data_IF_193732344581
#
_entry.id   IF_193732344581
#
_cell.length_a   1.000
_cell.length_b   1.000
_cell.length_c   1.000
_cell.angle_alpha   90.00
_cell.angle_beta   90.00
_cell.angle_gamma   90.00
#
_symmetry.space_group_name_H-M   'P 1'
#
loop_
_entity.id
_entity.type
_entity.pdbx_description
1 polymer ?
#
# COMPACT_ATOMS: atom_id res chain seq x y z
N UNK A 1 -10.39 -30.20 -8.13
CA UNK A 1 -10.03 -28.90 -9.57
C UNK A 1 -9.91 -27.66 -9.91
N UNK A 2 -11.05 -27.06 -9.40
CA UNK A 2 -10.95 -25.84 -9.48
C UNK A 2 -10.70 -25.52 -8.17
N UNK A 3 -11.03 -26.02 -6.79
CA UNK A 3 -10.31 -24.73 -5.83
C UNK A 3 -8.87 -24.88 -5.80
N UNK A 4 -8.35 -26.50 -6.11
CA UNK A 4 -6.49 -26.57 -6.22
C UNK A 4 -6.12 -25.78 -7.30
N UNK A 5 -6.36 -25.39 -8.43
CA UNK A 5 -5.94 -24.56 -9.48
C UNK A 5 -6.07 -23.32 -9.25
N UNK A 6 -7.31 -22.69 -7.71
CA UNK A 6 -7.16 -20.97 -7.61
C UNK A 6 -6.53 -20.98 -6.28
N UNK A 7 -6.14 -22.60 -5.48
CA UNK A 7 -4.90 -22.33 -4.66
C UNK A 7 -3.69 -21.94 -4.69
N UNK A 8 -3.23 -22.87 -6.08
CA UNK A 8 -2.23 -22.80 -6.70
C UNK A 8 -2.09 -20.95 -7.21
N UNK A 9 -2.58 -20.78 -7.82
CA UNK A 9 -2.74 -19.24 -8.34
C UNK A 9 -2.15 -18.47 -7.12
N UNK A 10 -2.92 -18.42 -6.14
CA UNK A 10 -2.44 -17.64 -4.99
C UNK A 10 -1.21 -17.99 -4.70
N UNK A 11 -0.57 -19.53 -4.50
CA UNK A 11 0.82 -20.07 -4.12
C UNK A 11 2.24 -19.02 -4.55
N UNK A 12 1.53 -19.09 -6.38
CA UNK A 12 2.43 -18.44 -7.13
C UNK A 12 2.41 -16.44 -6.70
N UNK A 13 1.53 -15.71 -6.43
CA UNK A 13 1.19 -14.76 -6.30
C UNK A 13 2.20 -14.83 -5.15
N UNK A 14 1.68 -15.36 -3.56
CA UNK A 14 2.67 -15.20 -2.54
C UNK A 14 4.20 -15.07 -2.94
N UNK A 15 4.72 -16.72 -3.31
CA UNK A 15 5.96 -16.96 -3.85
C UNK A 15 6.65 -15.70 -4.31
N UNK A 16 5.57 -15.06 -5.54
CA UNK A 16 6.15 -13.90 -6.45
C UNK A 16 6.34 -13.03 -5.11
N UNK A 17 5.93 -12.28 -4.38
CA UNK A 17 5.84 -11.38 -3.56
C UNK A 17 7.24 -11.37 -2.41
N UNK A 18 7.29 -12.52 -2.43
CA UNK A 18 8.16 -13.16 -0.71
C UNK A 18 9.67 -12.95 -2.18
N UNK A 19 10.12 -13.37 -3.19
CA UNK A 19 11.17 -13.39 -3.96
C UNK A 19 11.16 -12.23 -4.73
N UNK A 20 10.61 -11.11 -4.54
CA UNK A 20 11.11 -9.60 -4.75
C UNK A 20 11.25 -9.14 -3.55
N UNK A 21 10.44 -9.01 -2.62
CA UNK A 21 11.07 -8.85 -1.14
C UNK A 21 12.57 -9.16 -0.77
N UNK A 22 12.46 -10.44 -0.80
CA UNK A 22 14.36 -10.74 -0.46
C UNK A 22 15.39 -10.31 -0.97
N UNK A 23 15.03 -10.50 -2.86
CA UNK A 23 16.15 -10.41 -3.58
C UNK A 23 15.89 -9.00 -4.28
N UNK A 24 14.79 -7.90 -3.90
CA UNK A 24 14.49 -6.99 -4.80
C UNK A 24 13.64 -7.42 -6.12
N UNK A 25 13.52 -5.86 -6.54
CA UNK A 25 12.09 -6.48 -7.80
C UNK A 25 13.75 -6.51 -9.06
N UNK A 26 14.56 -6.12 -9.23
CA UNK A 26 15.57 -6.52 -10.96
C UNK A 26 15.92 -8.31 -10.94
N UNK A 27 16.24 -8.48 -9.54
CA UNK A 27 16.41 -10.02 -9.12
C UNK A 27 15.64 -11.25 -9.38
N UNK A 28 13.99 -11.04 -9.82
CA UNK A 28 13.15 -11.20 -10.23
C UNK A 28 12.99 -12.49 -11.36
N UNK A 29 12.72 -13.86 -11.28
CA UNK A 29 12.60 -14.12 -12.22
C UNK A 29 11.71 -15.30 -12.14
N UNK A 30 10.84 -15.38 -13.26
CA UNK A 30 9.87 -16.59 -13.09
C UNK A 30 10.47 -17.75 -12.54
N UNK A 31 11.16 -18.75 -12.91
CA UNK A 31 12.32 -20.04 -12.25
C UNK A 31 12.41 -19.47 -10.53
N UNK A 32 12.93 -18.66 -10.25
CA UNK A 32 12.73 -18.31 -8.94
C UNK A 32 11.25 -18.60 -7.78
N UNK A 33 10.10 -18.20 -8.96
CA UNK A 33 8.81 -18.34 -8.33
C UNK A 33 8.38 -19.59 -8.36
N UNK A 34 8.63 -20.11 -9.20
CA UNK A 34 8.31 -21.91 -9.40
C UNK A 34 9.09 -22.85 -8.25
N UNK A 35 10.09 -22.29 -8.66
CA UNK A 35 11.44 -22.94 -7.68
C UNK A 35 10.89 -22.86 -6.00
N UNK A 36 10.10 -22.34 -5.63
CA UNK A 36 9.68 -21.67 -4.60
C UNK A 36 8.64 -21.80 -4.55
N UNK A 37 7.25 -21.82 -5.22
CA UNK A 37 6.55 -22.50 -4.94
C UNK A 37 6.13 -24.17 -5.14
N UNK A 38 7.19 -25.18 -5.69
CA UNK A 38 7.50 -26.42 -6.16
C UNK A 38 6.18 -26.87 -6.92
N UNK A 39 6.66 -25.59 -7.71
CA UNK A 39 5.51 -26.22 -9.57
C UNK A 39 6.48 -25.71 -10.41
N UNK A 40 6.06 -26.55 -11.86
CA UNK A 40 6.85 -25.99 -12.88
C UNK A 40 6.44 -25.17 -13.52
N UNK A 41 7.84 -24.84 -14.22
CA UNK A 41 7.57 -23.22 -15.25
C UNK A 41 6.34 -23.66 -16.20
N UNK A 42 5.93 -24.80 -17.02
CA UNK A 42 4.65 -24.54 -17.50
C UNK A 42 3.48 -23.67 -16.69
N UNK A 43 3.44 -24.42 -15.53
CA UNK A 43 2.13 -24.07 -14.61
C UNK A 43 2.27 -22.52 -14.79
N UNK A 44 3.34 -21.66 -14.25
CA UNK A 44 3.12 -20.43 -14.02
C UNK A 44 3.11 -19.69 -15.28
N UNK A 45 3.42 -19.91 -16.58
CA UNK A 45 3.28 -19.34 -17.68
C UNK A 45 1.27 -19.58 -17.99
N UNK A 46 1.07 -20.52 -17.96
CA UNK A 46 -0.59 -21.38 -17.80
C UNK A 46 -1.02 -20.22 -17.43
N UNK A 47 -0.87 -19.55 -16.16
CA UNK A 47 -1.61 -18.85 -15.12
C UNK A 47 -1.43 -17.25 -15.46
N UNK A 48 -0.43 -16.55 -15.52
CA UNK A 48 0.03 -15.45 -15.91
C UNK A 48 0.71 -15.19 -17.20
N UNK A 49 1.19 -15.85 -18.42
CA UNK A 49 1.18 -15.22 -19.46
C UNK A 49 2.57 -15.19 -19.52
N UNK A 50 2.73 -13.80 -18.47
CA UNK A 50 4.48 -12.68 -18.65
C UNK A 50 4.45 -12.29 -17.32
N UNK A 51 5.79 -12.20 -16.73
CA UNK A 51 6.18 -11.68 -15.42
C UNK A 51 5.55 -10.26 -15.39
N UNK A 52 5.29 -9.66 -16.29
CA UNK A 52 4.94 -8.13 -16.37
C UNK A 52 3.00 -8.18 -15.46
N UNK A 53 2.34 -8.83 -15.77
CA UNK A 53 0.97 -9.44 -15.61
C UNK A 53 1.12 -9.95 -14.31
N UNK A 54 1.92 -10.73 -13.62
CA UNK A 54 2.28 -11.72 -12.70
C UNK A 54 2.48 -10.48 -11.40
N UNK A 55 3.37 -9.75 -11.85
CA UNK A 55 3.63 -8.75 -10.98
C UNK A 55 2.81 -7.99 -10.44
N UNK A 56 2.57 -7.23 -11.58
CA UNK A 56 1.25 -6.33 -11.76
C UNK A 56 -0.31 -6.78 -10.70
N UNK A 57 -0.33 -8.26 -11.02
CA UNK A 57 -1.37 -8.69 -9.91
C UNK A 57 -0.99 -8.94 -8.54
N UNK A 58 0.29 -9.24 -8.55
CA UNK A 58 1.05 -9.16 -7.09
C UNK A 58 0.47 -7.97 -6.51
N UNK A 59 0.62 -6.46 -7.17
CA UNK A 59 0.56 -5.40 -6.63
C UNK A 59 -0.82 -5.18 -7.02
N UNK A 60 -1.48 -5.04 -7.55
CA UNK A 60 -3.01 -5.26 -7.52
C UNK A 60 -3.86 -5.69 -6.21
N UNK A 61 -3.43 -6.80 -6.01
CA UNK A 61 -3.50 -8.00 -4.80
C UNK A 61 -3.36 -6.85 -3.68
N UNK A 62 -2.42 -6.03 -3.30
CA UNK A 62 -2.20 -5.43 -1.91
C UNK A 62 -2.92 -4.57 -2.25
N UNK A 63 -2.68 -3.45 -3.46
CA UNK A 63 -3.30 -2.48 -3.29
C UNK A 63 -4.71 -2.55 -3.10
N UNK A 64 -5.51 -3.20 -3.52
CA UNK A 64 -7.18 -3.60 -2.97
C UNK A 64 -7.24 -3.89 -1.30
N UNK A 65 -6.21 -4.85 -0.91
CA UNK A 65 -6.35 -4.59 0.16
C UNK A 65 -6.06 -3.54 1.21
N UNK A 66 -5.41 -2.60 0.38
CA UNK A 66 -5.41 -1.41 1.53
C UNK A 66 -6.46 -0.59 1.16
N UNK A 67 -6.93 -0.41 -0.22
CA UNK A 67 -8.16 0.53 -0.99
C UNK A 67 -9.32 -0.14 0.23
N UNK A 68 -9.14 -1.13 0.33
CA UNK A 68 -10.51 -1.40 1.67
C UNK A 68 -10.67 -1.16 2.92
N UNK A 69 -9.48 -0.99 3.42
CA UNK A 69 -9.37 -0.11 4.81
C UNK A 69 -9.70 1.42 4.31
N UNK A 70 -10.01 2.05 3.64
CA UNK A 70 -10.41 3.22 3.17
C UNK A 70 -11.65 3.11 2.55
N UNK A 71 -12.42 2.56 1.97
CA UNK A 71 -13.54 2.38 1.59
C UNK A 71 -14.45 2.22 2.97
N UNK A 72 -13.87 1.34 3.63
CA UNK A 72 -14.83 1.29 5.21
C UNK A 72 -14.72 2.21 5.98
N UNK A 73 -14.21 3.48 5.65
CA UNK A 73 -14.09 4.53 6.54
C UNK A 73 -15.47 5.28 6.49
N UNK A 74 -16.14 5.40 7.96
CA UNK A 74 -17.33 6.52 7.67
C UNK A 74 -16.54 7.76 8.32
N UNK A 75 -16.67 9.32 7.20
CA UNK A 75 -15.75 10.27 8.29
C UNK A 75 -17.45 11.12 9.27
N UNK A 76 -16.86 10.49 10.37
CA UNK A 76 -17.74 11.56 11.38
C UNK A 76 -18.00 12.92 10.81
N UNK A 77 -18.95 13.56 11.33
CA UNK A 77 -19.20 14.49 11.36
C UNK A 77 -18.45 15.56 12.03
N UNK A 78 -17.21 16.23 10.81
CA UNK A 78 -16.18 16.80 11.87
C UNK A 78 -16.29 18.16 12.77
N UNK A 79 -17.22 18.13 13.98
CA UNK A 79 -17.38 18.66 14.21
C UNK A 79 -16.53 19.45 15.65
N UNK A 80 -15.54 18.64 16.03
CA UNK A 80 -14.44 18.95 17.28
C UNK A 80 -13.01 18.77 16.45
N UNK A 81 -12.20 19.41 16.32
CA UNK A 81 -10.59 19.47 15.92
C UNK A 81 -10.30 18.37 16.78
N UNK A 82 -10.45 17.87 18.00
CA UNK A 82 -10.01 16.35 18.26
C UNK A 82 -11.25 15.44 17.91
N UNK A 83 -11.89 15.36 17.90
CA UNK A 83 -12.62 14.20 17.33
C UNK A 83 -12.12 13.60 16.02
N UNK A 84 -11.95 15.00 15.12
CA UNK A 84 -11.02 14.69 13.68
C UNK A 84 -9.70 13.89 13.80
N UNK A 85 -8.96 14.45 15.14
CA UNK A 85 -7.38 14.39 14.90
C UNK A 85 -7.82 12.79 15.66
N UNK A 86 -8.42 12.02 16.63
CA UNK A 86 -8.48 10.53 17.18
C UNK A 86 -9.08 9.75 15.68
N UNK A 87 -10.09 10.17 14.48
CA UNK A 87 -10.33 9.84 13.58
C UNK A 87 -9.08 9.43 13.00
N UNK A 88 -8.84 10.61 12.22
CA UNK A 88 -7.27 10.43 11.78
C UNK A 88 -6.43 9.26 12.18
N UNK A 89 -6.49 9.85 13.62
CA UNK A 89 -5.45 8.77 14.30
C UNK A 89 -5.62 7.01 14.37
N UNK A 90 -6.93 6.75 14.47
CA UNK A 90 -7.27 6.12 13.96
C UNK A 90 -7.27 4.87 13.29
N UNK A 91 -7.61 6.14 11.49
CA UNK A 91 -7.57 5.55 10.73
C UNK A 91 -5.74 5.47 9.97
N UNK A 92 -5.20 6.01 10.78
CA UNK A 92 -3.55 5.70 10.19
C UNK A 92 -3.02 4.60 10.88
N UNK A 93 -3.72 4.53 12.13
CA UNK A 93 -3.05 3.27 13.09
C UNK A 93 -3.46 2.07 12.53
N UNK A 94 -4.40 2.10 11.93
CA UNK A 94 -5.16 0.88 11.03
C UNK A 94 -3.93 0.80 9.38
N UNK A 95 -3.85 1.51 9.19
CA UNK A 95 -3.27 1.27 7.96
C UNK A 95 -1.62 1.03 8.25
N UNK A 96 -1.06 1.67 9.36
CA UNK A 96 0.34 1.14 9.78
C UNK A 96 0.47 -0.01 9.98
N UNK A 97 -0.66 -0.65 11.25
CA UNK A 97 -0.83 -1.77 11.58
C UNK A 97 -0.48 -3.04 10.24
N UNK A 98 -1.68 -2.70 9.06
CA UNK A 98 -1.57 -2.93 8.06
C UNK A 98 -0.20 -3.78 7.34
N UNK A 99 0.41 -2.08 7.29
CA UNK A 99 1.70 -2.54 6.88
C UNK A 99 2.53 -3.63 6.95
N UNK A 100 2.57 -3.27 8.41
CA UNK A 100 3.70 -3.73 9.26
C UNK A 100 3.35 -5.73 9.62
N UNK A 101 1.98 -5.71 9.59
CA UNK A 101 1.77 -7.39 9.58
C UNK A 101 1.62 -7.72 8.54
N UNK A 102 1.73 -7.13 7.33
CA UNK A 102 1.82 -7.97 6.14
C UNK A 102 3.21 -7.56 5.58
N UNK A 103 4.52 -7.66 6.18
CA UNK A 103 5.84 -7.83 5.89
C UNK A 103 6.37 -7.57 4.67
N UNK A 104 6.18 -8.95 4.40
CA UNK A 104 6.78 -8.84 2.53
C UNK A 104 5.89 -8.62 1.37
N UNK A 105 4.72 -8.46 1.91
CA UNK A 105 3.92 -7.95 0.56
C UNK A 105 3.90 -6.55 1.05
N UNK A 106 4.10 -5.72 2.03
CA UNK A 106 4.73 -4.06 1.58
C UNK A 106 6.02 -4.04 1.55
N UNK A 107 7.07 -4.97 1.59
CA UNK A 107 7.91 -4.68 0.82
C UNK A 107 7.41 -4.53 -0.92
N UNK A 108 6.52 -5.52 -0.90
CA UNK A 108 7.30 -5.50 -2.70
C UNK A 108 5.97 -4.82 -2.99
N UNK A 109 4.53 -4.50 -2.59
CA UNK A 109 3.93 -3.06 -3.07
C UNK A 109 4.75 -2.46 -2.88
N UNK A 110 5.45 -1.19 -1.84
CA UNK A 110 6.37 -0.24 -2.27
C UNK A 110 7.40 -0.32 -2.78
N UNK A 111 8.21 -1.33 -3.20
CA UNK A 111 9.29 -1.46 -4.33
C UNK A 111 8.78 -1.73 -6.25
N UNK A 112 7.22 -2.22 -6.03
CA UNK A 112 7.24 -2.31 -6.76
C UNK A 112 6.38 -1.06 -7.58
N UNK A 113 5.44 -0.25 -6.78
CA UNK A 113 4.79 1.01 -6.85
C UNK A 113 6.21 2.17 -7.19
N UNK A 114 7.41 2.19 -6.85
CA UNK A 114 8.27 2.71 -6.86
C UNK A 114 9.17 2.44 -7.93
N UNK A 115 9.16 1.47 -8.62
CA UNK A 115 9.40 0.96 -9.87
C UNK A 115 9.12 1.45 -11.25
N UNK A 116 9.79 1.73 -12.34
CA UNK A 116 9.87 1.72 -13.67
C UNK A 116 8.59 0.84 -13.97
N UNK A 117 8.20 0.00 -13.48
CA UNK A 117 7.41 -0.98 -14.44
C UNK A 117 5.99 -0.28 -13.94
N UNK A 118 5.36 -0.08 -13.44
CA UNK A 118 4.22 0.28 -12.65
C UNK A 118 3.89 2.03 -13.68
N UNK A 119 4.89 2.82 -14.17
CA UNK A 119 4.72 3.76 -14.74
C UNK A 119 4.28 3.69 -15.88
N UNK A 120 4.86 2.42 -16.63
CA UNK A 120 4.48 2.14 -17.95
C UNK A 120 2.73 1.31 -18.14
N UNK A 121 2.09 0.72 -16.97
CA UNK A 121 1.25 0.41 -16.87
C UNK A 121 0.05 1.27 -16.97
N UNK A 122 0.67 2.57 -15.98
CA UNK A 122 -0.28 3.52 -15.58
C UNK A 122 -0.21 4.98 -16.57
N UNK A 123 0.94 5.11 -17.50
CA UNK A 123 0.93 5.67 -19.17
C UNK A 123 0.05 5.03 -19.93
N UNK A 124 -0.47 3.74 -20.10
CA UNK A 124 -1.37 2.75 -20.59
C UNK A 124 -2.43 3.10 -20.67
N UNK A 125 -2.68 3.20 -19.43
CA UNK A 125 -4.70 3.02 -18.93
C UNK A 125 -4.56 3.60 -17.98
N UNK A 126 -5.21 5.31 -18.12
CA UNK A 126 -5.73 6.26 -17.60
C UNK A 126 -6.88 5.81 -16.26
N UNK A 127 -7.90 4.73 -16.27
CA UNK A 127 -8.19 4.29 -15.30
C UNK A 127 -7.69 3.42 -14.21
N UNK A 128 -6.50 3.13 -14.44
CA UNK A 128 -5.96 2.80 -13.27
C UNK A 128 -5.62 3.49 -12.05
N UNK A 129 -5.71 4.90 -12.49
CA UNK A 129 -4.95 5.58 -11.56
C UNK A 129 -6.59 6.49 -10.81
N UNK A 130 -7.38 6.21 -11.21
CA UNK A 130 -9.03 7.02 -10.91
C UNK A 130 -9.84 5.65 -10.04
N UNK A 131 -9.07 4.62 -10.20
CA UNK A 131 -10.08 4.02 -9.45
C UNK A 131 -9.42 2.93 -8.01
N UNK A 132 -8.45 2.99 -7.22
CA UNK A 132 -8.25 2.27 -6.19
C UNK A 132 -8.11 3.57 -5.26
N UNK A 133 -8.15 4.91 -4.94
CA UNK A 133 -8.28 4.93 -3.62
C UNK A 133 -9.38 6.15 -3.13
N UNK A 134 -10.20 6.52 -3.94
CA UNK A 134 -11.58 6.88 -3.91
C UNK A 134 -11.83 7.32 -2.71
N UNK A 135 -11.83 6.16 -1.33
CA UNK A 135 -12.33 6.26 -0.10
C UNK A 135 -11.28 7.37 0.36
N UNK A 136 -10.29 7.14 0.44
CA UNK A 136 -8.71 8.60 0.78
C UNK A 136 -9.01 9.74 -0.14
N UNK A 137 -8.97 9.67 -1.30
CA UNK A 137 -9.33 11.10 -1.65
C UNK A 137 -10.60 11.38 -1.17
N UNK A 138 -11.76 10.67 -1.24
CA UNK A 138 -13.08 11.80 -0.54
C UNK A 138 -12.93 12.01 1.28
N UNK A 139 -11.77 11.47 1.34
CA UNK A 139 -11.49 12.20 3.44
C UNK A 139 -10.20 13.03 3.05
N UNK A 140 -9.63 13.55 2.11
CA UNK A 140 -8.97 14.56 1.74
C UNK A 140 -9.72 15.66 1.12
N UNK A 141 -11.11 15.25 0.48
CA UNK A 141 -11.91 16.38 -0.27
C UNK A 141 -12.31 17.28 0.95
N UNK A 142 -13.17 15.72 1.83
CA UNK A 142 -14.01 16.27 2.76
C UNK A 142 -13.41 17.49 4.20
N UNK A 143 -11.82 17.01 4.35
CA UNK A 143 -10.84 17.99 5.14
C UNK A 143 -10.60 19.36 4.58
N UNK A 144 -10.28 19.16 3.02
CA UNK A 144 -10.16 20.12 1.90
C UNK A 144 -11.15 21.30 2.48
N UNK A 145 -12.77 20.75 2.04
CA UNK A 145 -14.10 21.35 2.26
C UNK A 145 -14.52 22.01 3.75
N UNK A 146 -13.43 21.88 4.42
CA UNK A 146 -13.64 22.16 5.51
C UNK A 146 -12.47 23.25 6.08
N UNK A 147 -11.59 22.93 5.96
CA UNK A 147 -10.15 23.52 6.23
C UNK A 147 -9.29 23.92 5.08
N UNK A 148 -9.87 23.87 3.82
CA UNK A 148 -9.13 24.93 2.87
C UNK A 148 -7.49 24.37 2.83
N UNK A 149 -6.99 23.29 3.35
CA UNK A 149 -5.34 22.69 3.33
C UNK A 149 -5.09 22.56 1.40
N UNK A 150 -5.77 22.44 0.52
CA UNK A 150 -5.23 22.85 -0.68
C UNK A 150 -4.82 24.49 -1.03
N UNK A 151 -4.99 25.12 -0.21
CA UNK A 151 -4.55 26.53 -0.28
C UNK A 151 -3.24 26.25 -0.29
N UNK A 152 -2.59 25.88 0.62
CA UNK A 152 -1.58 25.50 1.44
C UNK A 152 -0.32 24.57 1.22
N UNK A 153 -1.02 23.66 0.42
CA UNK A 153 -0.48 22.28 -0.13
C UNK A 153 -0.91 21.56 -1.65
N UNK A 154 -0.38 20.88 -2.21
CA UNK A 154 -1.22 20.20 -3.68
C UNK A 154 -1.61 18.75 -2.60
N UNK A 155 -2.43 18.25 -3.38
CA UNK A 155 -2.93 16.82 -3.58
C UNK A 155 -1.92 16.14 -3.52
N UNK A 156 -0.97 15.81 -4.42
CA UNK A 156 0.07 14.77 -4.69
C UNK A 156 1.21 15.17 -3.47
N UNK A 157 1.66 16.00 -3.25
CA UNK A 157 2.51 16.73 -2.23
C UNK A 157 1.68 16.04 -0.63
N UNK A 158 1.11 16.03 -0.53
CA UNK A 158 -0.25 15.77 0.70
C UNK A 158 0.12 14.10 0.87
N UNK A 159 -0.31 13.32 -0.71
CA UNK A 159 -0.32 11.68 -0.68
C UNK A 159 0.61 11.58 -0.36
N UNK A 160 2.03 11.93 -0.82
CA UNK A 160 3.51 11.67 -0.98
C UNK A 160 3.73 11.67 0.43
N UNK A 161 2.94 12.80 1.05
CA UNK A 161 3.92 12.85 2.44
C UNK A 161 3.21 11.27 3.49
N UNK A 162 1.60 11.81 3.12
CA UNK A 162 0.86 10.63 4.12
C UNK A 162 1.69 9.28 3.88
N UNK A 163 1.19 8.97 2.25
CA UNK A 163 1.65 7.76 1.94
C UNK A 163 3.06 6.95 2.34
N UNK A 164 4.16 8.03 1.70
CA UNK A 164 5.08 7.87 1.44
C UNK A 164 5.92 7.62 2.72
N UNK A 165 6.13 8.24 3.42
CA UNK A 165 6.39 8.71 4.59
C UNK A 165 6.17 7.46 5.47
N UNK A 166 4.73 7.04 5.33
CA UNK A 166 4.43 6.31 6.32
C UNK A 166 5.03 4.51 5.55
N UNK A 167 4.93 4.49 4.87
CA UNK A 167 5.42 3.39 3.80
C UNK A 167 7.05 3.57 4.27
N UNK A 168 7.99 4.41 4.32
CA UNK A 168 9.15 4.47 4.91
C UNK A 168 9.59 4.06 6.27
N UNK A 169 8.43 4.42 7.49
CA UNK A 169 8.35 4.10 9.04
C UNK A 169 7.89 2.47 8.44
N UNK A 170 6.46 2.26 8.38
CA UNK A 170 6.56 0.40 7.93
C UNK A 170 7.67 -0.52 7.61
N UNK A 171 8.57 -0.06 6.62
CA UNK A 171 9.29 -0.84 5.85
C UNK A 171 10.64 -1.03 7.43
N UNK A 172 10.89 -0.05 7.91
CA UNK A 172 11.94 0.15 9.21
C UNK A 172 11.55 -0.71 10.30
N UNK A 173 10.68 -0.65 10.52
CA UNK A 173 9.50 -1.34 11.35
C UNK A 173 9.89 -2.92 10.91
N UNK A 174 9.95 -3.47 10.03
CA UNK A 174 8.96 -4.92 9.21
C UNK A 174 10.97 -5.43 8.97
N UNK A 175 11.55 -4.65 9.06
CA UNK A 175 13.10 -4.73 8.83
C UNK A 175 13.85 -4.52 10.00
N UNK A 176 13.43 -4.72 11.20
CA UNK A 176 14.08 -4.54 12.03
C UNK A 176 14.68 -3.50 12.79
N UNK A 177 14.61 -2.29 11.59
CA UNK A 177 15.90 -1.27 12.30
C UNK A 177 14.99 -0.02 13.34
N UNK A 178 13.63 -0.50 13.32
CA UNK A 178 12.82 0.61 14.75
C UNK A 178 11.29 -0.37 15.35
N UNK A 179 11.53 0.13 16.57
CA UNK A 179 10.80 -1.27 17.06
C UNK A 179 9.26 -1.18 16.85
N UNK A 180 8.71 -2.38 17.00
CA UNK A 180 6.99 -2.42 16.69
C UNK A 180 6.56 -1.98 18.05
N UNK A 181 6.62 -1.05 18.84
CA UNK A 181 5.81 -0.92 19.95
C UNK A 181 4.81 0.15 20.30
N UNK A 182 4.06 0.22 21.34
CA UNK A 182 3.04 1.43 20.95
C UNK A 182 3.52 2.89 21.28
N UNK A 183 4.85 3.02 21.83
CA UNK A 183 5.16 4.50 21.63
C UNK A 183 5.65 4.60 20.78
N UNK A 184 6.52 3.39 19.92
CA UNK A 184 7.16 3.74 18.64
C UNK A 184 6.08 4.37 17.35
N UNK A 185 5.07 3.49 17.60
CA UNK A 185 3.89 4.08 16.75
C UNK A 185 3.22 5.14 17.08
N UNK A 186 3.28 5.87 18.24
CA UNK A 186 2.83 6.81 18.43
C UNK A 186 3.93 8.29 18.00
N UNK A 187 4.82 8.20 18.52
CA UNK A 187 6.42 8.42 17.88
C UNK A 187 5.65 8.90 16.50
N UNK A 188 5.86 7.91 15.32
CA UNK A 188 5.79 8.10 14.30
C UNK A 188 4.43 8.90 13.86
N UNK A 189 3.16 8.34 14.27
CA UNK A 189 2.25 9.18 14.67
C UNK A 189 2.15 10.45 14.80
N UNK A 190 2.99 11.12 15.90
CA UNK A 190 2.89 12.61 16.40
C UNK A 190 3.61 13.00 15.07
N UNK A 191 4.80 12.47 14.18
CA UNK A 191 5.44 13.00 13.17
C UNK A 191 4.80 13.17 11.65
N UNK A 192 3.74 12.67 11.42
CA UNK A 192 2.73 12.29 10.80
C UNK A 192 2.10 13.12 10.64
N UNK A 193 0.98 13.48 12.04
CA UNK A 193 -0.15 13.84 12.42
C UNK A 193 0.65 15.82 12.39
N UNK A 194 1.60 16.34 13.20
CA UNK A 194 2.41 17.15 13.00
C UNK A 194 2.12 18.02 11.65
N UNK A 195 2.89 17.23 10.44
CA UNK A 195 2.35 17.97 8.88
C UNK A 195 1.11 18.03 8.81
N UNK A 196 0.15 17.05 8.64
CA UNK A 196 -1.24 16.96 8.32
C UNK A 196 -1.75 18.45 9.05
N UNK A 197 -1.68 18.20 10.48
CA UNK A 197 -2.62 19.37 11.19
C UNK A 197 -1.77 20.70 11.36
N UNK A 198 -0.58 20.81 11.31
CA UNK A 198 0.15 22.36 10.71
C UNK A 198 -0.44 22.81 9.93
N UNK A 199 -1.31 22.33 8.68
CA UNK A 199 -1.97 22.83 7.83
C UNK A 199 -3.26 23.85 8.33
N UNK A 200 -3.62 23.13 9.30
CA UNK A 200 -5.22 23.53 9.84
C UNK A 200 -4.83 25.14 10.47
N UNK A 201 -3.65 25.57 10.96
CA UNK A 201 -3.59 26.73 11.35
C UNK A 201 -3.46 27.74 10.35
#
# INVERSE_FOLDING_TARGET
MEWEEKNRKYDLIDATMRVVAENGLPAFSMKKVTNLAGVSEALIYKHFETKEKLLYLCFETVHRQIAALFDKMEIPPLQAPQEIYEAVRAMWMTYFSFLVQNSYRTIYYFEYRDSRYIRQIMEADQQVKDTYFQGFVKVFMAFNAQFHIYDKTSPDHLWTYILDVTGIFAKRVIRGELPDTEESRENIWELISGGLFGLLQ
#
